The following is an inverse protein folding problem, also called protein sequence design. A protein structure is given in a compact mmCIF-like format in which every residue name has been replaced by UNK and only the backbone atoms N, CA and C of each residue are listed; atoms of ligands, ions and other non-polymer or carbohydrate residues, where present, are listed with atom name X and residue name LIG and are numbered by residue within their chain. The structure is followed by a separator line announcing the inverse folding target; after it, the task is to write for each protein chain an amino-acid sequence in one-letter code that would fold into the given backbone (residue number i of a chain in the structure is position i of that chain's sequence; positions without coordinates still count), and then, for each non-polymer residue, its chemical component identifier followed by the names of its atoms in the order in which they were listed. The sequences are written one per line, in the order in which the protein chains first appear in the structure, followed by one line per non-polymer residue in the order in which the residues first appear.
data_IF_645512379124
#
_entry.id   IF_645512379124
#
_cell.length_a   1.000
_cell.length_b   1.000
_cell.length_c   1.000
_cell.angle_alpha   90.00
_cell.angle_beta   90.00
_cell.angle_gamma   90.00
#
_symmetry.space_group_name_H-M   'P 1'
#
loop_
_entity.id
_entity.type
_entity.pdbx_description
1 polymer ?
#
# COMPACT_ATOMS: atom_id res chain seq x y z
N UNK A 1 29.47 6.04 -11.89
CA UNK A 1 28.69 7.46 -12.42
C UNK A 1 27.25 7.28 -12.74
N UNK A 2 26.39 8.38 -12.57
CA UNK A 2 26.58 9.54 -11.76
C UNK A 2 25.00 9.57 -11.07
N UNK A 3 24.62 9.29 -9.96
CA UNK A 3 23.26 9.58 -9.69
C UNK A 3 23.05 11.19 -9.39
N UNK A 4 21.76 11.52 -10.29
CA UNK A 4 21.95 13.24 -10.26
C UNK A 4 20.58 13.40 -11.16
N UNK A 5 19.29 13.33 -11.15
CA UNK A 5 18.33 13.63 -11.34
C UNK A 5 16.48 13.67 -10.42
N UNK A 6 16.87 13.53 -9.24
CA UNK A 6 15.91 13.37 -8.68
C UNK A 6 15.63 15.10 -7.71
N UNK A 7 15.39 15.88 -8.35
CA UNK A 7 15.11 16.86 -7.94
C UNK A 7 13.73 17.64 -7.49
N UNK A 8 13.27 17.91 -6.48
CA UNK A 8 11.79 18.71 -6.17
C UNK A 8 10.97 17.44 -6.06
N UNK A 9 10.88 16.63 -5.31
CA UNK A 9 9.20 16.48 -4.81
C UNK A 9 8.80 17.40 -3.41
N UNK A 10 7.91 18.64 -4.70
CA UNK A 10 7.26 19.76 -3.29
C UNK A 10 5.91 18.61 -2.87
N UNK A 11 5.16 18.44 -2.09
CA UNK A 11 3.98 18.35 -1.44
C UNK A 11 3.19 19.05 -2.36
N UNK A 12 2.37 18.99 -3.30
CA UNK A 12 1.53 20.39 -3.94
C UNK A 12 -0.14 19.39 -3.81
N UNK A 13 -0.66 20.36 -2.51
CA UNK A 13 -1.71 20.52 -2.13
C UNK A 13 -3.43 19.70 -2.98
N UNK A 14 -2.60 20.52 -4.17
CA UNK A 14 -4.01 20.06 -5.51
C UNK A 14 -3.52 18.96 -6.00
N UNK A 15 -2.44 18.63 -6.13
CA UNK A 15 -2.34 16.72 -7.12
C UNK A 15 -2.75 15.87 -5.51
N UNK A 16 -3.01 16.13 -4.31
CA UNK A 16 -3.65 15.00 -3.69
C UNK A 16 -4.97 14.88 -3.70
N UNK A 17 -5.80 16.50 -4.25
CA UNK A 17 -6.67 16.43 -3.92
C UNK A 17 -7.89 15.91 -5.23
N UNK A 18 -6.62 16.07 -6.48
CA UNK A 18 -6.67 15.49 -7.74
C UNK A 18 -6.87 13.77 -7.64
N UNK A 19 -5.83 12.99 -6.85
CA UNK A 19 -5.47 12.03 -6.73
C UNK A 19 -6.75 11.18 -5.80
N UNK A 20 -7.41 11.98 -4.44
CA UNK A 20 -8.57 11.49 -3.75
C UNK A 20 -9.25 11.61 -5.16
N UNK A 21 -10.03 12.60 -6.30
CA UNK A 21 -10.87 12.60 -6.69
C UNK A 21 -10.74 11.58 -7.90
N UNK A 22 -9.55 11.43 -8.50
CA UNK A 22 -9.21 10.46 -9.22
C UNK A 22 -9.36 8.85 -8.64
N UNK A 23 -8.75 8.57 -7.77
CA UNK A 23 -9.43 7.31 -6.78
C UNK A 23 -10.76 6.96 -6.48
N UNK A 24 -11.41 7.99 -6.08
CA UNK A 24 -13.08 7.79 -6.14
C UNK A 24 -13.59 7.67 -7.49
N UNK A 25 -13.20 8.31 -8.57
CA UNK A 25 -14.19 8.55 -9.63
C UNK A 25 -13.47 7.50 -10.50
N UNK A 26 -12.29 6.28 -9.98
CA UNK A 26 -12.13 4.95 -10.43
C UNK A 26 -13.07 3.78 -9.69
N UNK A 27 -12.90 4.13 -8.23
CA UNK A 27 -13.25 2.74 -7.62
C UNK A 27 -15.12 3.41 -7.81
N UNK A 28 -15.81 4.21 -8.41
CA UNK A 28 -16.91 4.53 -8.81
C UNK A 28 -17.35 4.39 -10.21
N UNK A 29 -16.24 4.15 -11.04
CA UNK A 29 -16.64 3.83 -12.29
C UNK A 29 -16.45 2.40 -12.74
N UNK A 30 -15.68 1.49 -11.71
CA UNK A 30 -15.39 0.17 -11.76
C UNK A 30 -16.89 -0.41 -10.43
N UNK A 31 -18.02 0.20 -10.80
CA UNK A 31 -19.66 -0.44 -10.57
C UNK A 31 -19.59 -2.04 -10.52
N UNK A 32 -19.40 -2.01 -11.74
CA UNK A 32 -19.23 -3.66 -12.85
C UNK A 32 -18.16 -4.50 -11.81
N UNK A 33 -16.79 -4.15 -11.26
CA UNK A 33 -15.96 -5.16 -10.78
C UNK A 33 -15.90 -5.66 -9.25
N UNK A 34 -16.48 -4.55 -8.66
CA UNK A 34 -16.63 -5.14 -7.22
C UNK A 34 -17.20 -6.55 -6.67
N UNK A 35 -18.30 -7.45 -7.68
CA UNK A 35 -18.36 -8.97 -7.31
C UNK A 35 -17.73 -9.73 -7.40
N UNK A 36 -16.72 -9.50 -9.09
CA UNK A 36 -15.28 -10.18 -9.15
C UNK A 36 -14.06 -9.85 -8.38
N UNK A 37 -14.13 -8.73 -7.78
CA UNK A 37 -12.55 -8.02 -6.94
C UNK A 37 -13.23 -8.86 -5.33
N UNK A 38 -14.54 -8.90 -5.13
CA UNK A 38 -14.93 -9.70 -3.41
C UNK A 38 -14.13 -11.56 -3.47
N UNK A 39 -14.40 -11.69 -4.97
CA UNK A 39 -13.95 -13.07 -5.63
C UNK A 39 -12.62 -14.02 -4.39
N UNK A 40 -11.51 -13.15 -4.83
CA UNK A 40 -10.21 -13.57 -5.23
C UNK A 40 -10.38 -13.14 -3.21
N UNK A 41 -9.61 -14.40 -2.51
CA UNK A 41 -9.14 -14.80 -0.80
C UNK A 41 -8.50 -13.60 -0.06
N UNK A 42 -7.64 -13.07 -0.98
CA UNK A 42 -6.92 -11.81 -0.05
C UNK A 42 -7.66 -10.56 -0.40
N UNK A 43 -8.63 -10.04 -1.03
CA UNK A 43 -9.34 -9.31 -1.10
C UNK A 43 -10.37 -8.90 0.18
N UNK A 44 -10.52 -7.83 0.66
CA UNK A 44 -11.59 -7.00 1.76
C UNK A 44 -13.08 -7.71 0.98
N UNK A 45 -13.06 -9.12 2.00
CA UNK A 45 -14.67 -9.28 2.14
C UNK A 45 -15.92 -8.69 2.04
N UNK A 46 -15.79 -7.62 3.21
CA UNK A 46 -16.77 -6.48 3.79
C UNK A 46 -16.47 -5.40 2.84
N UNK A 47 -16.89 -4.73 2.48
CA UNK A 47 -17.12 -3.02 1.83
C UNK A 47 -17.21 -2.01 3.30
N UNK A 48 -16.22 -1.90 4.17
CA UNK A 48 -16.28 -0.97 5.19
C UNK A 48 -15.04 -0.31 5.17
N UNK A 49 -14.48 0.75 5.85
CA UNK A 49 -13.71 1.80 5.95
C UNK A 49 -12.39 0.91 5.75
N UNK A 50 -12.63 0.04 6.48
CA UNK A 50 -10.90 -0.95 6.65
C UNK A 50 -10.52 -0.75 5.45
N UNK A 51 -11.90 -1.65 4.13
CA UNK A 51 -11.73 -1.64 3.11
C UNK A 51 -11.09 -0.83 1.86
N UNK A 52 -11.44 0.49 2.39
CA UNK A 52 -11.04 1.86 1.55
C UNK A 52 -9.52 1.68 2.15
N UNK A 53 -9.45 1.61 3.53
CA UNK A 53 -7.84 1.72 3.85
C UNK A 53 -6.80 0.89 3.52
N UNK A 54 -7.39 -0.61 3.24
CA UNK A 54 -6.61 -1.16 2.64
C UNK A 54 -6.34 -1.05 1.08
N UNK A 55 -7.18 -1.08 0.28
CA UNK A 55 -7.32 -0.61 -1.06
C UNK A 55 -6.33 0.33 -1.37
N UNK A 56 -6.33 1.52 -0.37
CA UNK A 56 -5.42 3.14 -0.82
C UNK A 56 -4.11 2.03 -0.38
N UNK A 57 -3.54 1.73 0.55
CA UNK A 57 -2.63 1.06 1.00
C UNK A 57 -1.85 0.13 -0.16
N UNK A 58 -2.81 -0.61 -0.38
CA UNK A 58 -2.26 -1.64 -1.66
C UNK A 58 -2.33 -1.05 -2.94
N UNK A 59 -2.87 0.03 -3.23
CA UNK A 59 -3.06 0.57 -4.71
C UNK A 59 -1.76 1.79 -4.55
N UNK A 60 -1.19 1.94 -3.47
CA UNK A 60 0.06 3.24 -3.30
C UNK A 60 1.26 2.12 -3.81
N UNK A 61 1.37 1.20 -3.14
CA UNK A 61 2.30 0.08 -3.39
C UNK A 61 2.35 -0.92 -4.37
N UNK A 62 1.38 -0.79 -5.30
CA UNK A 62 0.94 -1.53 -6.49
C UNK A 62 2.28 -0.99 -7.46
N UNK A 63 3.33 -1.27 -7.25
CA UNK A 63 4.54 -1.53 -8.22
C UNK A 63 5.64 -2.30 -8.29
N UNK A 64 6.30 -2.53 -9.33
CA UNK A 64 7.78 -3.24 -9.25
C UNK A 64 7.64 -4.41 -8.86
N UNK A 65 7.34 -5.37 -9.69
CA UNK A 65 6.94 -6.47 -9.69
C UNK A 65 7.85 -7.16 -10.79
N UNK A 66 8.81 -6.62 -11.41
CA UNK A 66 9.77 -6.97 -12.56
C UNK A 66 11.15 -8.00 -11.59
N UNK A 67 10.93 -9.22 -11.66
CA UNK A 67 12.45 -9.84 -11.32
C UNK A 67 12.49 -11.36 -12.27
N UNK A 68 13.63 -11.07 -13.05
CA UNK A 68 14.61 -11.97 -13.92
C UNK A 68 14.73 -13.19 -13.58
N UNK A 69 15.26 -13.47 -12.47
CA UNK A 69 16.05 -14.81 -11.75
C UNK A 69 15.04 -15.35 -10.64
N UNK A 70 14.41 -14.46 -9.73
CA UNK A 70 14.20 -15.14 -7.94
C UNK A 70 12.96 -13.57 -7.81
N UNK A 71 11.94 -14.61 -8.05
CA UNK A 71 10.31 -13.53 -7.69
C UNK A 71 10.18 -13.66 -5.73
N UNK A 72 9.97 -12.23 -5.49
CA UNK A 72 9.60 -12.10 -4.47
C UNK A 72 8.35 -12.67 -3.95
N UNK A 73 7.98 -13.50 -3.13
CA UNK A 73 7.37 -14.37 -2.87
C UNK A 73 6.76 -14.26 -1.07
N UNK A 74 5.17 -14.54 -0.72
CA UNK A 74 4.95 -14.68 0.67
C UNK A 74 4.06 -15.75 0.63
N UNK A 75 4.53 -16.55 1.47
CA UNK A 75 3.16 -17.45 2.67
C UNK A 75 1.91 -16.43 3.38
N UNK A 76 0.88 -16.88 2.89
CA UNK A 76 -0.31 -16.77 3.80
C UNK A 76 -1.64 -17.66 3.68
N UNK A 77 -2.08 -18.11 4.97
CA UNK A 77 -2.74 -19.18 4.85
C UNK A 77 -2.26 -20.46 4.54
N UNK A 78 -1.09 -21.32 4.47
CA UNK A 78 -0.35 -22.34 3.62
C UNK A 78 -0.50 -22.30 2.29
N UNK A 79 -0.90 -20.90 1.48
CA UNK A 79 -0.63 -20.74 0.08
C UNK A 79 0.66 -19.55 -0.15
N UNK A 80 1.28 -19.82 -0.60
CA UNK A 80 2.82 -19.21 -1.55
C UNK A 80 2.22 -18.17 -2.90
N UNK A 81 2.05 -16.85 -2.71
CA UNK A 81 2.04 -15.80 -3.36
C UNK A 81 3.37 -15.13 -4.26
N UNK A 82 3.01 -14.65 -5.51
CA UNK A 82 3.64 -14.09 -6.73
C UNK A 82 3.41 -12.88 -7.18
N UNK A 83 4.62 -12.15 -7.59
CA UNK A 83 3.28 -10.78 -8.42
C UNK A 83 3.01 -9.28 -7.26
N UNK A 84 1.47 -9.47 -8.18
CA UNK A 84 0.53 -8.45 -7.05
C UNK A 84 -0.27 -9.24 -6.19
N UNK A 85 -0.06 -10.66 -5.71
CA UNK A 85 -0.74 -11.25 -5.12
C UNK A 85 0.07 -11.64 -3.64
N UNK A 86 1.71 -11.23 -3.99
CA UNK A 86 2.40 -11.43 -2.85
C UNK A 86 2.47 -10.14 -1.66
N UNK A 87 2.25 -8.91 -2.69
CA UNK A 87 1.74 -7.33 -2.01
C UNK A 87 0.58 -7.82 -1.13
N UNK A 88 -0.11 -8.37 -1.70
CA UNK A 88 -1.89 -7.91 -1.21
C UNK A 88 -1.63 -9.53 0.04
N UNK A 89 -1.18 -10.42 -0.20
CA UNK A 89 -0.57 -11.24 1.20
C UNK A 89 0.65 -10.72 2.49
N UNK A 90 1.11 -10.15 1.90
CA UNK A 90 1.84 -9.47 2.55
C UNK A 90 1.39 -8.59 3.80
N UNK A 91 0.35 -7.55 2.95
CA UNK A 91 -0.79 -6.62 3.89
C UNK A 91 -1.17 -7.57 4.97
N UNK A 92 -2.10 -8.87 4.00
CA UNK A 92 -3.40 -9.46 5.17
C UNK A 92 -2.22 -10.17 6.00
N UNK A 93 -1.41 -10.58 5.67
CA UNK A 93 -0.74 -11.44 7.04
C UNK A 93 0.11 -10.55 8.03
N UNK A 94 0.34 -9.17 7.71
CA UNK A 94 0.74 -8.04 8.95
C UNK A 94 -0.97 -7.89 9.70
N UNK A 95 -1.77 -7.59 8.75
CA UNK A 95 -3.17 -7.68 9.45
C UNK A 95 -3.41 -8.23 10.36
N UNK A 96 -3.39 -9.86 10.05
CA UNK A 96 -3.67 -10.96 10.76
C UNK A 96 -2.86 -10.95 11.71
N UNK A 97 -1.76 -10.54 12.28
CA UNK A 97 -0.61 -10.44 13.61
C UNK A 97 -1.16 -9.75 14.27
N UNK A 98 -2.07 -8.46 13.56
CA UNK A 98 -2.30 -7.65 14.48
C UNK A 98 -1.98 -6.01 14.36
N UNK A 99 -0.97 -5.90 12.99
CA UNK A 99 0.03 -5.26 12.52
C UNK A 99 -1.15 -3.95 11.87
N UNK A 100 -1.11 -2.82 12.60
CA UNK A 100 -1.89 -1.77 11.79
C UNK A 100 -2.04 -1.39 10.65
N UNK A 101 -1.46 -2.24 9.79
CA UNK A 101 -0.19 -1.63 8.00
C UNK A 101 -1.11 -0.45 7.34
N UNK A 102 -2.41 -0.22 7.82
CA UNK A 102 -3.40 0.01 7.22
C UNK A 102 -3.95 1.39 7.66
N UNK A 103 -3.43 1.80 9.30
CA UNK A 103 -3.42 2.80 9.54
C UNK A 103 -2.62 4.22 9.31
N UNK A 104 -3.13 5.13 8.53
CA UNK A 104 -1.68 6.45 8.43
C UNK A 104 -1.02 6.00 10.12
N UNK A 105 -1.70 6.73 11.08
CA UNK A 105 -0.97 6.99 12.03
C UNK A 105 0.23 6.42 12.53
N UNK A 106 0.08 5.13 12.25
CA UNK A 106 1.07 3.79 12.20
C UNK A 106 1.90 3.75 10.93
N UNK A 107 1.78 3.84 9.90
CA UNK A 107 2.62 3.58 8.65
C UNK A 107 3.22 5.32 8.44
N UNK A 108 2.49 6.06 8.98
CA UNK A 108 3.58 7.33 8.99
C UNK A 108 4.89 7.48 9.81
N UNK A 109 5.07 6.54 10.74
CA UNK A 109 6.05 6.68 11.40
C UNK A 109 6.72 5.56 11.69
N UNK A 110 6.12 4.43 10.38
CA UNK A 110 6.75 3.01 10.24
C UNK A 110 8.19 3.01 10.08
N UNK A 111 9.23 1.98 10.90
CA UNK A 111 10.59 2.25 10.71
C UNK A 111 11.02 1.07 9.67
N UNK A 112 12.17 1.51 9.23
CA UNK A 112 12.68 0.61 8.07
C UNK A 112 12.83 -1.34 8.60
N UNK A 113 12.97 -1.21 10.01
CA UNK A 113 13.08 -2.94 10.57
C UNK A 113 11.72 -3.68 10.14
N UNK A 114 10.39 -2.90 10.84
CA UNK A 114 9.37 -2.96 10.59
C UNK A 114 8.40 -3.77 9.39
N UNK A 115 8.76 -2.24 8.50
CA UNK A 115 8.47 -2.70 7.08
C UNK A 115 9.49 -4.26 6.19
N UNK A 116 10.38 -4.17 6.82
CA UNK A 116 11.11 -5.56 6.29
C UNK A 116 10.62 -6.66 6.72
N UNK A 117 10.07 -6.54 8.00
CA UNK A 117 9.12 -7.48 9.03
C UNK A 117 8.06 -7.62 8.64
N UNK A 118 7.00 -6.83 7.74
CA UNK A 118 5.74 -6.87 7.07
C UNK A 118 6.35 -7.61 5.93
N UNK A 119 6.93 -6.86 5.02
CA UNK A 119 7.25 -7.70 3.31
C UNK A 119 8.13 -8.97 3.64
N UNK A 120 8.44 -9.19 4.50
CA UNK A 120 9.41 -10.47 5.13
C UNK A 120 9.22 -11.44 3.70
N UNK A 121 10.18 -11.70 2.35
CA UNK A 121 9.32 -12.88 1.50
C UNK A 121 10.04 -13.96 1.94
N UNK A 122 9.63 -15.20 1.04
CA UNK A 122 10.07 -16.80 1.12
C UNK A 122 11.56 -16.24 0.66
N UNK A 123 12.06 -17.77 1.16
CA UNK A 123 13.83 -17.90 0.63
C UNK A 123 14.90 -16.34 0.76
N UNK A 124 14.69 -15.45 1.85
CA UNK A 124 15.55 -14.87 1.77
C UNK A 124 15.22 -13.54 1.13
N UNK A 125 14.48 -13.29 -0.10
CA UNK A 125 13.93 -12.43 -1.44
C UNK A 125 13.10 -11.19 -0.48
N UNK A 126 13.79 -10.15 -0.77
CA UNK A 126 13.12 -8.91 -0.18
C UNK A 126 12.09 -8.29 -1.35
N UNK A 127 11.18 -7.43 -0.75
CA UNK A 127 10.58 -6.75 -1.97
C UNK A 127 11.18 -5.74 -2.66
N UNK A 128 10.99 -5.76 -3.96
CA UNK A 128 11.49 -4.54 -4.85
C UNK A 128 11.04 -3.25 -4.59
N UNK A 129 12.28 -2.71 -3.89
CA UNK A 129 12.32 -0.71 -3.49
C UNK A 129 11.47 -0.74 -2.45
N UNK A 130 11.90 -1.67 -1.45
CA UNK A 130 11.70 -1.51 0.00
C UNK A 130 11.95 0.37 0.20
N UNK A 131 12.78 0.70 0.22
CA UNK A 131 13.06 2.21 1.08
C UNK A 131 12.08 3.12 0.11
N UNK A 132 11.83 2.78 -0.94
CA UNK A 132 10.48 3.81 -2.10
C UNK A 132 9.47 3.45 -1.51
N UNK A 133 9.19 2.13 -0.69
CA UNK A 133 7.84 1.82 -0.03
C UNK A 133 7.39 2.78 1.15
N UNK A 134 9.03 2.59 1.42
CA UNK A 134 8.61 3.20 3.28
C UNK A 134 8.39 4.62 2.90
N UNK A 135 8.78 5.36 1.76
CA UNK A 135 8.95 7.09 1.54
C UNK A 135 7.36 7.31 1.14
N UNK A 136 6.86 5.95 0.41
CA UNK A 136 5.66 6.23 -0.07
C UNK A 136 4.40 6.06 1.15
N UNK A 137 4.78 5.22 2.05
CA UNK A 137 3.75 5.06 3.37
C UNK A 137 3.97 6.59 3.95
N UNK A 138 5.39 6.91 4.17
CA UNK A 138 5.09 7.98 5.00
C UNK A 138 5.25 9.43 4.58
N UNK A 139 5.25 9.22 3.18
CA UNK A 139 4.37 10.56 2.51
C UNK A 139 2.43 10.54 2.62
N UNK A 140 2.32 9.47 2.17
CA UNK A 140 0.50 9.26 2.32
C UNK A 140 0.10 9.57 3.58
N UNK A 141 0.92 8.70 4.68
CA UNK A 141 0.57 8.65 6.04
C UNK A 141 0.81 10.20 6.67
N UNK A 142 1.85 10.72 6.14
CA UNK A 142 1.70 12.37 6.97
C UNK A 142 0.55 13.07 6.29
N UNK A 143 0.19 12.93 5.21
CA UNK A 143 -0.77 13.86 4.66
C UNK A 143 -1.96 13.67 4.91
N UNK A 144 -2.54 12.06 5.06
CA UNK A 144 -3.75 11.79 5.77
C UNK A 144 -4.12 12.36 7.16
N UNK A 145 -3.27 11.99 7.79
CA UNK A 145 -2.60 12.99 9.30
C UNK A 145 -3.30 14.16 9.27
N UNK A 146 -2.51 15.22 8.38
CA UNK A 146 -2.38 16.71 8.13
C UNK A 146 -4.24 16.79 7.37
N UNK A 147 -4.92 16.19 6.91
CA UNK A 147 -6.10 16.28 6.76
C UNK A 147 -7.41 15.86 7.92
N UNK A 148 -6.44 15.14 8.30
CA UNK A 148 -7.58 14.24 9.71
C UNK A 148 -7.61 15.50 10.41
N UNK A 149 -6.75 16.01 11.11
CA UNK A 149 -6.81 16.80 11.93
C UNK A 149 -7.08 18.57 11.58
N UNK A 150 -7.27 18.63 9.95
CA UNK A 150 -7.68 19.92 9.19
C UNK A 150 -9.40 19.62 9.26
N UNK A 151 -9.71 20.15 10.94
CA UNK A 151 -10.95 20.06 11.01
C UNK A 151 -11.50 22.02 10.69
N UNK A 152 -12.66 21.78 9.77
CA UNK A 152 -13.01 23.12 8.97
C UNK A 152 -13.06 23.55 9.96
N UNK A 153 -12.72 24.93 10.49
CA UNK A 153 -13.36 26.07 10.69
C UNK A 153 -14.16 26.63 10.12
N UNK A 154 -15.72 26.49 9.97
CA UNK A 154 -16.17 27.90 9.89
C UNK A 154 -17.25 28.01 11.04
#
# INVERSE_FOLDING_TARGET
MSSKNAKNVSINDHKLHDLSEWLLKQITKTKYDFCCWKQHELHPKIANNSAIDWIFVVDALNFSFWSENTRYSVTFNGHTYTGYWSLCAAINRAAKNGIPITDPSFYAHLKPDQLEHIFKGENGVHIPLSDQRLQVLHEIGRVLLQFKTATFKH
#
